data_IF_179915489483
#
_entry.id   IF_179915489483
#
_cell.length_a   1.000
_cell.length_b   1.000
_cell.length_c   1.000
_cell.angle_alpha   90.00
_cell.angle_beta   90.00
_cell.angle_gamma   90.00
#
_symmetry.space_group_name_H-M   'P 1'
#
loop_
_entity.id
_entity.type
_entity.pdbx_description
1 polymer ?
#
# COMPACT_ATOMS: atom_id res chain seq x y z
N UNK A 1 7.82 12.34 11.75
CA UNK A 1 7.87 11.26 12.14
C UNK A 1 8.96 10.67 11.99
N UNK A 2 10.15 10.51 12.44
CA UNK A 2 11.15 9.41 11.79
C UNK A 2 10.84 7.97 11.53
N UNK A 3 11.80 7.68 10.75
CA UNK A 3 11.16 6.12 10.77
C UNK A 3 11.43 4.91 11.54
N UNK A 4 12.46 5.25 12.34
CA UNK A 4 12.64 4.59 13.57
C UNK A 4 11.50 4.42 14.84
N UNK A 5 10.63 5.19 14.59
CA UNK A 5 9.53 5.73 15.64
C UNK A 5 8.46 4.83 14.76
N UNK A 6 8.28 4.73 13.24
CA UNK A 6 7.13 4.29 12.63
C UNK A 6 7.70 2.66 12.88
N UNK A 7 8.79 2.39 12.50
CA UNK A 7 9.51 1.20 12.78
C UNK A 7 9.42 0.04 14.13
N UNK A 8 9.64 1.29 15.07
CA UNK A 8 9.13 0.45 16.69
C UNK A 8 7.88 0.23 16.83
N UNK A 9 6.60 1.18 16.10
CA UNK A 9 5.35 1.06 16.40
C UNK A 9 5.06 0.15 15.57
N UNK A 10 4.76 -0.03 14.29
CA UNK A 10 4.99 -1.35 13.48
C UNK A 10 5.28 -2.40 14.28
N UNK A 11 6.18 -3.05 14.95
CA UNK A 11 7.06 -4.05 15.64
C UNK A 11 6.02 -4.34 16.69
N UNK A 12 5.88 -2.98 17.79
CA UNK A 12 5.00 -3.00 18.94
C UNK A 12 3.85 -3.58 18.51
N UNK A 13 3.21 -3.39 17.40
CA UNK A 13 1.73 -3.72 16.91
C UNK A 13 1.65 -5.07 16.07
N UNK A 14 2.61 -5.61 15.48
CA UNK A 14 3.31 -6.62 15.07
C UNK A 14 2.46 -6.96 14.00
N UNK A 15 2.62 -5.94 13.21
CA UNK A 15 2.60 -5.30 11.75
C UNK A 15 3.61 -6.50 11.10
N UNK A 16 2.63 -7.56 10.25
CA UNK A 16 3.67 -8.50 9.56
C UNK A 16 4.24 -7.84 8.00
N UNK A 17 3.69 -6.98 7.37
CA UNK A 17 3.95 -6.68 6.34
C UNK A 17 3.57 -5.00 6.52
N UNK A 18 4.53 -3.90 5.66
CA UNK A 18 4.21 -2.88 5.64
C UNK A 18 4.46 -2.35 3.92
N UNK A 19 3.39 -2.14 3.55
CA UNK A 19 2.94 -1.81 1.86
C UNK A 19 3.41 -0.13 1.78
N UNK A 20 3.84 0.00 1.40
CA UNK A 20 4.46 1.80 1.11
C UNK A 20 3.66 1.96 -0.18
N UNK A 21 2.40 1.83 -0.90
CA UNK A 21 1.48 2.68 -1.82
C UNK A 21 1.81 3.82 -2.28
N UNK A 22 3.18 4.24 -2.50
CA UNK A 22 3.71 5.47 -2.63
C UNK A 22 4.57 5.65 -3.63
N UNK A 23 4.81 7.19 -4.81
CA UNK A 23 5.81 7.34 -5.65
C UNK A 23 7.27 7.48 -4.90
N UNK A 24 8.16 5.98 -5.24
CA UNK A 24 9.05 7.02 -4.85
C UNK A 24 9.89 5.85 -3.37
N UNK A 25 8.67 5.04 -2.44
CA UNK A 25 8.55 4.53 -1.46
C UNK A 25 9.82 3.93 -1.27
N UNK A 26 10.37 3.22 -2.06
CA UNK A 26 11.80 2.38 -2.44
C UNK A 26 12.86 2.99 -3.30
N UNK A 27 13.09 4.28 -3.45
CA UNK A 27 14.11 5.00 -4.01
C UNK A 27 14.78 4.97 -3.25
N UNK A 28 16.29 4.62 -4.03
CA UNK A 28 17.71 5.24 -3.50
C UNK A 28 18.39 5.72 -4.03
N UNK A 29 18.60 7.31 -3.55
CA UNK A 29 19.57 8.02 -4.19
C UNK A 29 21.14 7.89 -3.89
N UNK A 30 21.77 7.41 -4.16
CA UNK A 30 22.95 7.29 -4.13
C UNK A 30 23.50 6.59 -2.80
N UNK A 31 23.93 7.02 -1.53
CA UNK A 31 24.04 6.32 -0.14
C UNK A 31 22.75 6.49 0.98
N UNK A 32 21.39 7.19 0.36
CA UNK A 32 20.59 7.50 1.18
C UNK A 32 19.74 6.22 0.65
N UNK A 33 19.40 5.58 2.15
CA UNK A 33 18.55 4.52 2.00
C UNK A 33 17.17 5.04 1.80
N UNK A 34 16.48 3.93 1.35
CA UNK A 34 14.95 4.34 0.55
C UNK A 34 14.16 4.48 2.01
N UNK A 35 12.73 4.89 2.24
CA UNK A 35 12.06 5.03 3.76
C UNK A 35 11.55 3.66 4.08
N UNK A 36 11.19 2.40 2.38
CA UNK A 36 10.91 0.85 3.11
C UNK A 36 12.13 0.34 3.71
N UNK A 37 13.62 1.03 3.10
CA UNK A 37 14.78 -0.18 3.80
C UNK A 37 14.92 0.61 5.25
N UNK A 38 14.48 2.08 5.42
CA UNK A 38 15.14 2.20 6.07
C UNK A 38 13.56 1.54 7.86
N UNK A 39 12.62 1.61 7.59
CA UNK A 39 11.07 0.64 7.99
C UNK A 39 12.31 -1.26 8.70
N UNK A 40 12.70 -1.29 7.61
CA UNK A 40 13.36 -2.87 7.97
C UNK A 40 14.34 -2.50 8.59
N UNK A 41 15.10 -2.05 8.54
CA UNK A 41 16.64 -1.55 9.29
C UNK A 41 16.34 -1.10 10.48
N UNK A 42 15.21 -0.22 10.72
CA UNK A 42 14.53 -0.18 12.15
C UNK A 42 14.36 -1.04 13.04
N UNK A 43 13.80 -2.30 11.98
CA UNK A 43 13.15 -3.64 12.84
C UNK A 43 11.78 -4.05 12.11
N UNK A 44 10.95 -3.40 11.12
CA UNK A 44 9.93 -3.83 10.50
C UNK A 44 10.21 -5.18 9.70
N UNK A 45 9.71 -6.41 10.00
CA UNK A 45 9.88 -7.38 9.46
C UNK A 45 10.16 -7.35 7.95
N UNK A 46 8.70 -6.91 7.17
CA UNK A 46 9.14 -6.42 5.61
C UNK A 46 8.41 -5.98 5.55
N UNK A 47 9.07 -4.26 4.56
CA UNK A 47 8.62 -3.45 3.88
C UNK A 47 8.11 -3.48 2.29
N UNK A 48 7.42 -3.21 1.47
CA UNK A 48 7.54 -3.26 0.01
C UNK A 48 7.28 -1.28 0.21
N UNK A 49 7.48 -1.38 -1.11
CA UNK A 49 7.64 0.11 -1.60
C UNK A 49 7.99 0.30 -3.11
N UNK A 50 7.84 1.92 -3.80
CA UNK A 50 8.21 1.86 -5.42
C UNK A 50 9.22 2.33 -5.60
N UNK A 51 10.09 1.77 -6.63
CA UNK A 51 11.49 2.55 -6.70
C UNK A 51 11.52 3.69 -7.49
N UNK A 52 10.73 3.86 -8.80
CA UNK A 52 9.91 4.63 -8.73
C UNK A 52 8.57 5.21 -8.77
N UNK A 53 7.91 6.42 -9.81
CA UNK A 53 6.76 6.70 -9.45
C UNK A 53 5.74 5.74 -10.02
N UNK A 54 4.73 5.57 -9.35
CA UNK A 54 3.58 4.73 -10.17
C UNK A 54 2.32 5.37 -10.25
N UNK A 55 1.89 5.05 -11.69
CA UNK A 55 0.99 5.40 -12.32
C UNK A 55 -0.11 4.74 -11.55
N UNK A 56 -1.34 6.05 -11.63
CA UNK A 56 -2.98 5.51 -11.27
C UNK A 56 -3.29 4.18 -12.15
N UNK A 57 -2.60 3.85 -13.34
CA UNK A 57 -3.35 3.00 -13.74
C UNK A 57 -2.30 1.56 -13.52
N UNK A 58 -1.77 1.54 -13.41
CA UNK A 58 -0.53 0.71 -12.66
C UNK A 58 -0.78 0.02 -11.48
N UNK A 59 -1.32 1.17 -10.79
CA UNK A 59 -1.71 1.03 -9.74
C UNK A 59 -3.48 0.32 -8.97
N UNK A 60 -3.97 0.89 -10.00
CA UNK A 60 -5.49 -0.23 -10.39
C UNK A 60 -5.50 -1.57 -10.43
N UNK A 61 -4.55 -1.62 -11.20
CA UNK A 61 -3.95 -3.11 -11.88
C UNK A 61 -3.37 -3.93 -10.78
N UNK A 62 -2.14 -3.37 -9.93
CA UNK A 62 -1.44 -4.31 -9.33
C UNK A 62 -1.82 -4.39 -8.10
N UNK A 63 -2.46 -3.60 -7.39
CA UNK A 63 -2.91 -3.41 -5.73
C UNK A 63 -3.60 -4.32 -5.38
N UNK A 64 -4.54 -4.75 -5.97
CA UNK A 64 -5.57 -5.58 -6.26
C UNK A 64 -5.11 -7.02 -6.30
N UNK A 65 -4.21 -6.68 -6.74
CA UNK A 65 -3.94 -8.39 -6.64
C UNK A 65 -2.76 -8.67 -5.92
N UNK A 66 -1.79 -7.96 -5.50
CA UNK A 66 -0.71 -7.40 -4.29
C UNK A 66 -1.37 -7.74 -3.04
N UNK A 67 -2.79 -6.71 -2.53
CA UNK A 67 -3.63 -7.01 -1.41
C UNK A 67 -4.56 -8.50 -1.24
N UNK A 68 -4.68 -8.61 -2.64
CA UNK A 68 -5.65 -9.64 -2.93
C UNK A 68 -4.65 -11.15 -1.94
N UNK A 69 -3.23 -11.39 -2.48
CA UNK A 69 -2.68 -12.37 -2.52
C UNK A 69 -2.14 -12.38 -1.30
N UNK A 70 -1.22 -11.35 -0.57
CA UNK A 70 -1.17 -10.95 1.17
C UNK A 70 -2.06 -11.57 1.55
N UNK A 71 -3.87 -10.91 1.37
CA UNK A 71 -4.50 -11.33 2.25
C UNK A 71 -4.85 -12.74 1.94
N UNK A 72 -4.39 -13.60 1.40
CA UNK A 72 -4.80 -14.95 1.06
C UNK A 72 -4.03 -15.52 2.35
N UNK A 73 -2.66 -14.73 2.66
CA UNK A 73 -1.64 -15.38 3.44
C UNK A 73 -0.28 -16.18 2.22
N UNK A 74 -0.53 -15.03 0.90
CA UNK A 74 0.65 -15.42 0.28
C UNK A 74 2.33 -15.04 0.98
N UNK A 75 3.27 -15.58 0.57
CA UNK A 75 4.60 -15.00 0.86
C UNK A 75 4.48 -13.48 0.60
N UNK A 76 4.93 -12.36 1.04
CA UNK A 76 5.08 -10.89 0.42
C UNK A 76 5.99 -11.28 -0.96
N UNK A 77 7.05 -11.68 -1.11
CA UNK A 77 7.84 -12.01 -2.50
C UNK A 77 6.70 -12.65 -3.33
N UNK A 78 6.29 -13.51 -3.02
CA UNK A 78 5.29 -14.07 -4.26
C UNK A 78 4.21 -12.83 -4.62
N UNK A 79 3.48 -12.47 -3.28
CA UNK A 79 2.51 -11.28 -3.96
C UNK A 79 3.01 -10.41 -4.82
N UNK A 80 4.53 -10.09 -4.31
CA UNK A 80 5.09 -9.22 -4.92
C UNK A 80 5.18 -9.25 -6.39
N UNK A 81 5.49 -10.50 -6.91
CA UNK A 81 5.86 -11.42 -7.84
C UNK A 81 4.30 -11.05 -8.82
N UNK A 82 3.51 -12.06 -8.22
CA UNK A 82 2.06 -11.84 -9.06
C UNK A 82 1.67 -10.36 -9.37
N UNK A 83 2.20 -9.16 -8.66
CA UNK A 83 1.91 -7.72 -8.99
C UNK A 83 2.66 -7.20 -10.13
N UNK A 84 3.87 -7.64 -10.05
CA UNK A 84 4.96 -7.75 -11.39
C UNK A 84 4.46 -7.96 -12.12
N UNK A 85 4.25 -9.58 -12.51
CA UNK A 85 3.67 -10.24 -13.15
C UNK A 85 2.64 -9.41 -14.25
N UNK A 86 1.64 -9.29 -13.40
CA UNK A 86 0.11 -8.79 -13.97
C UNK A 86 1.19 -6.85 -14.93
N UNK A 87 1.89 -6.30 -14.14
CA UNK A 87 2.22 -5.11 -14.99
C UNK A 87 2.45 -5.65 -15.98
N UNK A 88 3.46 -6.85 -16.04
CA UNK A 88 3.89 -7.46 -17.31
C UNK A 88 3.57 -7.22 -18.57
N UNK A 89 2.47 -8.14 -18.27
CA UNK A 89 1.36 -9.16 -18.90
C UNK A 89 0.67 -7.97 -19.29
N UNK A 90 0.36 -6.90 -19.17
CA UNK A 90 -0.02 -5.78 -19.69
C UNK A 90 0.82 -3.97 -19.49
N UNK A 91 1.47 -4.14 -20.43
CA UNK A 91 2.35 -2.07 -20.55
C UNK A 91 1.37 -1.38 -20.54
N UNK A 92 0.20 -1.19 -21.10
CA UNK A 92 -0.52 -0.04 -21.10
C UNK A 92 -1.05 0.98 -20.51
N UNK A 93 -0.46 1.79 -20.63
CA UNK A 93 -0.81 2.97 -19.41
C UNK A 93 -1.20 4.38 -19.99
N UNK A 94 -2.72 5.13 -18.90
CA UNK A 94 -2.95 5.71 -19.68
C UNK A 94 -2.01 6.90 -18.76
N UNK A 95 -1.55 7.74 -20.14
CA UNK A 95 -1.27 9.21 -19.89
C UNK A 95 -1.66 10.27 -19.63
N UNK A 96 -1.13 11.60 -20.15
CA UNK A 96 -1.76 12.84 -20.73
C UNK A 96 -3.35 12.85 -21.62
N UNK A 97 -4.16 13.54 -21.26
CA UNK A 97 -5.08 13.38 -22.96
C UNK A 97 -5.38 12.30 -23.44
N UNK A 98 -5.49 11.06 -22.52
CA UNK A 98 -6.15 9.77 -22.84
C UNK A 98 -5.33 9.09 -23.46
N UNK A 99 -4.13 9.68 -23.86
CA UNK A 99 -2.96 8.94 -25.08
C UNK A 99 -2.71 7.59 -23.91
N UNK A 100 -2.30 6.40 -24.55
CA UNK A 100 -2.17 5.00 -24.17
C UNK A 100 -0.63 4.81 -24.69
N UNK A 101 0.10 5.26 -23.02
CA UNK A 101 1.97 4.69 -23.53
C UNK A 101 2.37 2.73 -23.25
N UNK A 102 3.21 2.16 -23.74
CA UNK A 102 3.72 1.15 -23.30
C UNK A 102 5.04 1.44 -22.13
N UNK A 103 4.59 0.81 -20.69
CA UNK A 103 5.81 1.36 -20.03
C UNK A 103 6.48 0.03 -19.13
N UNK A 104 7.66 0.29 -18.96
CA UNK A 104 8.25 -0.89 -18.20
C UNK A 104 7.95 -0.81 -16.84
N UNK A 105 7.23 -0.37 -16.55
CA UNK A 105 6.69 -0.47 -14.80
C UNK A 105 6.30 -1.29 -13.64
N UNK A 106 6.87 -2.48 -14.40
CA UNK A 106 6.04 -3.86 -13.58
C UNK A 106 7.40 -4.32 -13.01
N UNK A 107 8.82 -3.52 -12.47
CA UNK A 107 9.57 -3.57 -11.53
C UNK A 107 8.87 -3.17 -9.80
N UNK A 108 8.02 -2.58 -10.22
CA UNK A 108 7.44 -2.09 -8.70
C UNK A 108 6.36 -3.35 -8.50
N UNK A 109 5.91 -3.63 -7.17
CA UNK A 109 6.73 -2.78 -5.92
C UNK A 109 8.21 -3.76 -5.52
N UNK A 110 9.11 -3.12 -4.63
CA UNK A 110 10.12 -3.78 -4.34
C UNK A 110 9.82 -3.97 -2.94
N UNK A 111 10.57 -5.47 -2.59
CA UNK A 111 10.13 -6.00 -1.21
C UNK A 111 11.53 -5.62 -0.50
N UNK A 112 11.57 -5.33 0.79
CA UNK A 112 12.54 -5.09 1.70
C UNK A 112 12.10 -6.34 2.76
N UNK A 113 13.29 -7.02 3.14
CA UNK A 113 13.18 -8.17 4.76
C UNK A 113 14.28 -8.61 5.34
N UNK A 114 14.16 -8.24 6.63
CA UNK A 114 15.07 -8.28 7.37
C UNK A 114 14.70 -10.17 8.17
N UNK A 115 13.87 -10.46 7.58
CA UNK A 115 12.88 -11.87 8.11
C UNK A 115 11.59 -12.34 7.81
N UNK A 116 11.35 -13.54 7.43
CA UNK A 116 10.38 -14.03 6.79
C UNK A 116 8.92 -13.61 7.66
N UNK A 117 7.88 -13.50 7.10
CA UNK A 117 6.63 -13.03 7.33
C UNK A 117 5.27 -13.26 6.57
N UNK A 118 4.49 -13.74 6.85
CA UNK A 118 3.30 -13.98 6.84
C UNK A 118 1.98 -13.38 7.06
N UNK A 119 0.94 -13.34 6.30
CA UNK A 119 0.21 -12.64 6.90
C UNK A 119 -0.98 -14.08 7.45
N UNK A 120 -0.58 -14.38 9.05
CA UNK A 120 -1.42 -15.39 9.53
C UNK A 120 -2.92 -15.16 9.75
N UNK A 121 -3.95 -15.70 8.97
CA UNK A 121 -5.44 -15.59 9.61
C UNK A 121 -5.74 -16.42 10.35
N UNK A 122 -6.79 -16.26 11.35
CA UNK A 122 -7.81 -17.34 12.09
C UNK A 122 -8.98 -17.11 12.02
N UNK A 123 -10.18 -17.90 11.65
CA UNK A 123 -11.58 -16.95 11.80
C UNK A 123 -11.77 -16.34 13.08
N UNK A 124 -12.30 -15.59 12.81
CA UNK A 124 -13.20 -14.60 14.11
C UNK A 124 -13.78 -15.17 15.13
N UNK A 125 -13.30 -15.44 16.85
CA UNK A 125 -14.61 -15.91 17.18
C UNK A 125 -15.98 -14.74 17.22
N UNK A 126 -17.10 -15.87 17.82
CA UNK A 126 -18.47 -14.63 17.65
C UNK A 126 -18.69 -13.63 18.29
N UNK A 127 -17.72 -13.45 19.28
CA UNK A 127 -17.66 -11.97 19.61
C UNK A 127 -17.23 -10.78 19.24
N UNK A 128 -15.79 -11.07 18.77
CA UNK A 128 -15.00 -10.37 17.95
C UNK A 128 -15.87 -10.54 16.33
N UNK A 129 -16.33 -11.34 15.63
CA UNK A 129 -17.02 -10.99 14.48
C UNK A 129 -18.47 -10.16 14.95
N UNK A 130 -19.18 -10.18 16.25
CA UNK A 130 -20.31 -9.34 16.24
C UNK A 130 -19.49 -7.83 16.56
N UNK A 131 -18.62 -7.81 16.98
CA UNK A 131 -17.22 -6.10 17.47
C UNK A 131 -17.47 -6.04 16.03
N UNK A 132 -17.08 -6.87 15.48
CA UNK A 132 -16.63 -5.95 13.83
C UNK A 132 -17.86 -5.52 12.85
N UNK A 133 -18.91 -6.63 13.16
CA UNK A 133 -19.76 -5.78 12.04
C UNK A 133 -20.38 -4.97 12.67
N UNK A 134 -21.10 -4.35 14.35
CA UNK A 134 -21.11 -3.28 15.01
C UNK A 134 -20.23 -2.39 14.50
N UNK A 135 -18.63 -2.63 14.47
CA UNK A 135 -18.03 -1.31 13.94
C UNK A 135 -18.43 -0.81 12.07
N UNK A 136 -18.55 -1.86 11.72
CA UNK A 136 -18.86 -1.34 10.31
C UNK A 136 -20.18 -0.84 9.88
N UNK A 137 -21.06 -1.04 11.13
CA UNK A 137 -22.22 -0.28 10.60
C UNK A 137 -21.96 1.53 11.13
N UNK A 138 -21.21 1.66 11.79
CA UNK A 138 -20.41 3.00 12.26
C UNK A 138 -19.67 3.48 11.16
N UNK A 139 -19.12 3.03 10.32
CA UNK A 139 -17.97 2.96 9.07
C UNK A 139 -18.45 3.51 8.42
N UNK A 140 -19.47 2.71 7.97
CA UNK A 140 -20.41 3.46 6.93
C UNK A 140 -21.60 5.11 6.85
N UNK A 141 -21.39 5.24 8.20
CA UNK A 141 -21.89 6.74 8.14
C UNK A 141 -20.29 7.90 7.78
N UNK A 142 -20.97 7.99 6.78
CA UNK A 142 -19.71 9.44 6.78
C UNK A 142 -19.55 10.63 7.15
N UNK A 143 -18.85 10.82 7.97
CA UNK A 143 -18.98 12.37 8.99
C UNK A 143 -20.02 13.25 8.57
N UNK A 144 -21.19 13.47 9.27
CA UNK A 144 -21.87 14.28 8.68
C UNK A 144 -21.03 15.93 8.47
N UNK A 145 -21.21 16.17 7.94
CA UNK A 145 -20.34 17.94 7.60
C UNK A 145 -21.19 18.66 8.70
N UNK A 146 -20.91 19.48 9.29
CA UNK A 146 -21.52 20.61 10.39
C UNK A 146 -22.31 21.30 9.29
N UNK A 147 -24.03 21.69 9.98
CA UNK A 147 -24.10 22.39 9.12
C UNK A 147 -23.44 24.06 8.85
N UNK A 148 -22.90 24.28 7.73
CA UNK A 148 -22.46 25.76 7.68
C UNK A 148 -20.97 25.99 6.84
N UNK A 149 -20.54 24.66 6.72
CA UNK A 149 -19.24 24.61 5.91
C UNK A 149 -19.61 24.76 4.30
N UNK A 150 -20.69 25.08 3.87
CA UNK A 150 -21.13 25.50 2.57
C UNK A 150 -21.19 26.37 2.14
N UNK A 151 -19.85 26.82 1.99
CA UNK A 151 -19.58 28.16 1.45
C UNK A 151 -18.66 27.76 -0.20
N UNK A 152 -19.65 28.10 -1.50
CA UNK A 152 -19.35 27.94 -3.02
C UNK A 152 -18.35 29.45 -2.71
N UNK A 153 -17.08 29.19 -3.38
CA UNK A 153 -16.22 30.34 -3.40
C UNK A 153 -16.51 30.37 -5.08
N UNK A 154 -17.68 31.88 -5.48
CA UNK A 154 -18.00 32.15 -6.70
C UNK A 154 -16.46 32.62 -7.10
N UNK A 155 -15.78 31.79 -8.57
CA UNK A 155 -15.00 32.38 -8.94
C UNK A 155 -15.36 33.68 -9.87
N UNK A 156 -14.70 35.07 -9.72
CA UNK A 156 -15.55 36.09 -10.30
C UNK A 156 -14.40 36.30 -12.00
N UNK A 157 -15.02 36.08 -13.12
CA UNK A 157 -14.01 37.50 -14.14
C UNK A 157 -13.82 35.85 -14.90
#
# INVERSE_FOLDING_TARGET
>A
MPSAQVAQLLAEHRVAVAVLNACQSAMQTGSEASLAQDLVAAGAPVAMGMAYSVTVSAARQAMPILYGRLAAGDDPVLAAWQARRCLHDDKSRRGYFEQHLDLEDWVLPVVFAQRDSSLSRRPMTAAEQESFYRRREQVGRRPGLPPGTGGVARVPG
#
